data_IF_440622208800
#
_entry.id   IF_440622208800
#
_cell.length_a   1.000
_cell.length_b   1.000
_cell.length_c   1.000
_cell.angle_alpha   90.00
_cell.angle_beta   90.00
_cell.angle_gamma   90.00
#
_symmetry.space_group_name_H-M   'P 1'
#
loop_
_entity.id
_entity.type
_entity.pdbx_description
1 polymer ?
#
# COMPACT_ATOMS: atom_id res chain seq x y z
N UNK A 1 -1.24 -15.56 -4.40
CA UNK A 1 -2.77 -15.65 -3.81
C UNK A 1 -3.01 -14.02 -3.49
N UNK A 2 -3.73 -13.17 -4.77
CA UNK A 2 -3.89 -11.67 -4.49
C UNK A 2 -4.78 -11.82 -2.82
N UNK A 3 -5.05 -10.96 -2.24
CA UNK A 3 -5.76 -10.48 -1.02
C UNK A 3 -7.36 -10.70 -1.46
N UNK A 4 -7.80 -11.64 -1.05
CA UNK A 4 -9.61 -10.87 -1.30
C UNK A 4 -9.94 -10.48 -0.03
N UNK A 5 -9.51 -9.60 0.92
CA UNK A 5 -9.95 -8.90 2.23
C UNK A 5 -9.16 -7.62 2.44
N UNK A 6 -9.62 -6.73 2.90
CA UNK A 6 -8.70 -5.47 3.06
C UNK A 6 -7.91 -6.33 4.50
N UNK A 7 -8.54 -7.08 5.05
CA UNK A 7 -7.95 -7.80 6.00
C UNK A 7 -6.57 -8.16 5.98
N UNK A 8 -6.59 -9.34 4.57
CA UNK A 8 -5.88 -9.48 4.21
C UNK A 8 -4.76 -9.12 3.07
N UNK A 9 -4.98 -7.76 3.00
CA UNK A 9 -3.95 -7.07 2.52
C UNK A 9 -3.45 -6.30 3.49
N UNK A 10 -3.48 -5.67 4.45
CA UNK A 10 -3.21 -4.71 5.95
C UNK A 10 -2.16 -6.43 6.57
N UNK A 11 -2.64 -7.64 6.84
CA UNK A 11 -1.77 -8.86 6.90
C UNK A 11 -0.65 -9.69 5.98
N UNK A 12 -0.81 -9.13 4.71
CA UNK A 12 0.59 -9.20 3.66
C UNK A 12 1.30 -8.21 4.32
N UNK A 13 0.78 -6.53 4.32
CA UNK A 13 1.87 -5.65 4.59
C UNK A 13 2.62 -5.74 5.55
N UNK A 14 1.83 -6.64 7.07
CA UNK A 14 2.24 -6.55 8.22
C UNK A 14 3.38 -7.69 7.91
N UNK A 15 3.09 -8.73 6.94
CA UNK A 15 4.11 -10.08 6.97
C UNK A 15 5.23 -9.29 6.37
N UNK A 16 4.89 -7.99 5.88
CA UNK A 16 6.59 -7.87 5.22
C UNK A 16 6.74 -8.03 3.17
N UNK A 17 5.60 -8.18 2.93
CA UNK A 17 5.20 -8.52 1.58
C UNK A 17 5.28 -7.26 0.82
N UNK A 18 5.81 -6.96 -0.31
CA UNK A 18 5.93 -5.68 -1.31
C UNK A 18 4.62 -6.08 -1.93
N UNK A 19 3.60 -4.92 -2.04
CA UNK A 19 2.65 -5.42 -3.05
C UNK A 19 2.08 -3.80 -3.57
N UNK A 20 2.04 -4.05 -5.12
CA UNK A 20 1.90 -3.44 -6.18
C UNK A 20 0.40 -3.36 -6.49
N UNK A 21 -0.62 -2.36 -6.44
CA UNK A 21 -1.72 -2.69 -7.01
C UNK A 21 -2.10 -1.18 -7.93
N UNK A 22 -3.51 -0.78 -8.31
CA UNK A 22 -3.97 0.00 -9.52
C UNK A 22 -5.14 0.49 -8.15
N UNK A 23 -5.05 2.29 -8.27
CA UNK A 23 -6.39 2.93 -7.98
C UNK A 23 -6.73 4.01 -8.80
N UNK A 24 -7.81 4.52 -9.36
CA UNK A 24 -8.23 5.60 -10.02
C UNK A 24 -7.15 5.44 -11.20
N UNK A 25 -6.77 4.19 -11.71
CA UNK A 25 -5.84 4.13 -13.18
C UNK A 25 -4.09 4.76 -12.85
N UNK A 26 -3.87 4.67 -11.26
CA UNK A 26 -2.44 4.73 -10.96
C UNK A 26 -1.84 4.03 -10.21
N UNK A 27 -0.90 3.79 -10.56
CA UNK A 27 -0.23 2.15 -9.80
C UNK A 27 0.53 2.60 -8.44
N UNK A 28 0.49 1.88 -7.79
CA UNK A 28 1.10 2.55 -6.60
C UNK A 28 1.88 1.02 -6.11
N UNK A 29 2.68 1.29 -4.88
CA UNK A 29 3.78 0.33 -4.83
C UNK A 29 3.55 0.44 -2.84
N UNK A 30 3.38 -0.52 -2.02
CA UNK A 30 3.88 -0.39 -0.96
C UNK A 30 5.15 -1.72 -0.82
N UNK A 31 6.21 -1.05 -0.03
CA UNK A 31 7.51 -1.83 0.09
C UNK A 31 7.72 -1.67 1.50
N UNK A 32 8.65 -3.34 1.30
CA UNK A 32 9.06 -3.32 2.92
C UNK A 32 10.98 -3.36 2.59
N UNK A 33 11.68 -2.34 3.32
CA UNK A 33 12.91 -2.13 3.32
C UNK A 33 13.66 -2.63 4.70
N UNK A 34 14.95 -2.38 4.22
CA UNK A 34 15.88 -2.73 5.38
C UNK A 34 15.88 -1.51 6.22
N UNK A 35 15.14 -0.30 5.96
CA UNK A 35 15.15 0.95 6.58
C UNK A 35 13.56 1.00 6.96
N UNK A 36 12.90 -0.06 6.69
CA UNK A 36 11.54 0.22 7.20
C UNK A 36 10.22 -0.10 5.82
N UNK A 37 9.04 0.88 6.07
CA UNK A 37 7.57 0.14 5.02
C UNK A 37 7.73 1.47 4.21
N UNK A 38 8.01 1.75 2.96
CA UNK A 38 7.38 2.74 1.58
C UNK A 38 6.08 2.43 1.31
N UNK A 39 5.41 3.58 0.95
CA UNK A 39 4.32 3.57 0.21
C UNK A 39 4.85 4.81 -1.05
N UNK A 40 4.53 4.29 -2.35
CA UNK A 40 4.60 5.61 -3.15
C UNK A 40 3.79 5.28 -4.22
N UNK A 41 3.00 6.27 -4.85
CA UNK A 41 2.88 6.03 -6.09
C UNK A 41 3.70 6.25 -7.54
N UNK A 42 3.40 5.43 -8.56
CA UNK A 42 4.45 5.96 -9.73
C UNK A 42 4.60 6.94 -10.29
N UNK A 43 5.76 7.32 -10.82
CA UNK A 43 6.16 8.67 -11.60
C UNK A 43 6.00 9.31 -10.94
N UNK A 44 5.71 9.57 -9.53
CA UNK A 44 5.43 10.87 -8.51
C UNK A 44 5.99 10.67 -7.59
N UNK A 45 7.50 11.56 -7.34
CA UNK A 45 8.41 11.32 -6.27
C UNK A 45 7.57 12.24 -4.82
N UNK A 46 6.86 12.96 -5.24
CA UNK A 46 6.74 13.79 -3.91
C UNK A 46 5.55 12.89 -2.92
N UNK A 47 5.03 11.73 -3.69
CA UNK A 47 3.73 10.82 -3.09
C UNK A 47 4.74 10.08 -1.79
N UNK A 48 5.49 9.94 -1.92
CA UNK A 48 6.59 8.95 -1.34
C UNK A 48 6.25 9.24 0.90
N UNK A 49 5.89 8.17 1.40
CA UNK A 49 6.09 7.76 2.80
C UNK A 49 6.48 6.72 3.14
N UNK A 50 7.28 6.65 3.70
CA UNK A 50 8.18 6.03 4.90
C UNK A 50 8.36 6.32 6.42
N UNK A 51 7.67 5.01 7.10
CA UNK A 51 7.73 4.93 8.18
C UNK A 51 8.70 3.76 8.53
N UNK A 52 8.91 3.16 9.99
CA UNK A 52 9.65 2.37 10.52
C UNK A 52 8.47 0.55 10.95
N UNK A 53 7.06 1.43 10.59
CA UNK A 53 6.54 0.16 10.84
C UNK A 53 5.10 0.36 10.06
N UNK A 54 4.64 -0.83 9.86
CA UNK A 54 3.68 -1.33 8.93
C UNK A 54 2.40 -0.42 9.33
N UNK A 55 2.13 -0.09 10.64
CA UNK A 55 0.89 0.04 10.93
C UNK A 55 0.87 1.28 10.87
N UNK A 56 1.96 1.93 10.92
CA UNK A 56 2.06 3.63 10.99
C UNK A 56 1.72 4.12 9.46
N UNK A 57 2.46 3.29 8.69
CA UNK A 57 2.14 3.52 7.14
C UNK A 57 0.66 3.35 7.22
N UNK A 58 0.26 2.72 7.70
CA UNK A 58 -1.22 2.27 7.21
C UNK A 58 -2.29 3.37 7.76
N UNK A 59 -1.42 4.22 8.71
CA UNK A 59 -2.58 5.14 9.15
C UNK A 59 -2.13 6.48 8.60
N UNK A 60 -1.37 6.71 7.60
CA UNK A 60 -0.94 7.90 7.31
C UNK A 60 -1.02 7.95 5.50
N UNK A 61 -1.23 6.99 4.93
CA UNK A 61 -1.61 6.57 3.47
C UNK A 61 -2.62 6.93 3.05
N UNK A 62 -2.79 7.60 2.50
CA UNK A 62 -4.42 8.25 1.86
C UNK A 62 -4.55 8.55 0.17
N UNK A 63 -5.44 7.27 -0.31
CA UNK A 63 -5.43 7.54 -1.73
C UNK A 63 -6.55 8.53 -2.05
N UNK A 64 -6.39 9.72 -2.64
CA UNK A 64 -7.25 11.03 -3.13
C UNK A 64 -7.71 11.31 -1.55
N UNK A 65 -7.35 11.75 -0.96
CA UNK A 65 -7.68 11.95 0.66
C UNK A 65 -8.45 11.07 1.88
N UNK A 66 -8.88 9.77 1.05
CA UNK A 66 -9.46 8.60 1.72
C UNK A 66 -8.61 7.31 2.30
N UNK A 67 -8.89 7.57 3.76
CA UNK A 67 -7.95 6.19 4.04
C UNK A 67 -7.97 4.87 3.27
N UNK A 68 -6.93 3.94 3.10
CA UNK A 68 -6.93 2.68 2.41
C UNK A 68 -8.53 1.41 2.76
N UNK A 69 -8.72 1.67 3.97
CA UNK A 69 -9.70 0.58 4.19
C UNK A 69 -11.04 1.89 3.53
N UNK A 70 -11.36 2.66 3.29
CA UNK A 70 -12.20 3.55 2.36
C UNK A 70 -12.61 3.56 1.19
N UNK A 71 -10.85 3.32 0.90
CA UNK A 71 -10.52 2.98 -0.97
C UNK A 71 -10.26 1.58 -1.33
N UNK A 72 -10.44 0.70 -0.12
CA UNK A 72 -10.10 -0.76 -0.66
C UNK A 72 -11.53 -0.82 -1.42
N UNK A 73 -12.26 -0.83 -1.64
CA UNK A 73 -13.42 -1.47 -2.68
C UNK A 73 -12.92 -1.08 -4.53
N UNK A 74 -12.16 0.00 -4.27
CA UNK A 74 -12.04 0.30 -5.56
C UNK A 74 -10.28 0.08 -6.06
N UNK A 75 -9.88 -0.73 -5.12
CA UNK A 75 -8.20 -1.03 -5.13
C UNK A 75 -8.26 -2.49 -5.97
N UNK A 76 -7.34 -2.61 -7.16
CA UNK A 76 -6.99 -4.01 -7.79
C UNK A 76 -5.51 -4.43 -7.58
N UNK A 77 -5.04 -5.34 -7.14
CA UNK A 77 -4.24 -5.94 -6.57
C UNK A 77 -3.29 -6.46 -7.93
N UNK A 78 -2.26 -5.55 -8.41
CA UNK A 78 -1.52 -5.97 -9.65
C UNK A 78 -0.78 -7.15 -9.39
N UNK A 79 -0.07 -7.28 -8.17
CA UNK A 79 1.02 -8.14 -8.19
C UNK A 79 1.61 -8.18 -6.37
N UNK A 80 2.13 -9.59 -5.76
CA UNK A 80 2.57 -9.23 -4.57
C UNK A 80 3.96 -10.11 -4.37
N UNK A 81 4.68 -10.06 -4.16
CA UNK A 81 5.60 -10.68 -3.62
C UNK A 81 5.96 -11.27 -2.67
#
# INVERSE_FOLDING_TARGET
>A
MTPSSYDQFVEDIRSGRDIEFIYNSNRYSITNTPFGYSFTRYYDEDSVITTKQPDELLSLVKLNGLPLKEAWPDIEIDIIF
#
